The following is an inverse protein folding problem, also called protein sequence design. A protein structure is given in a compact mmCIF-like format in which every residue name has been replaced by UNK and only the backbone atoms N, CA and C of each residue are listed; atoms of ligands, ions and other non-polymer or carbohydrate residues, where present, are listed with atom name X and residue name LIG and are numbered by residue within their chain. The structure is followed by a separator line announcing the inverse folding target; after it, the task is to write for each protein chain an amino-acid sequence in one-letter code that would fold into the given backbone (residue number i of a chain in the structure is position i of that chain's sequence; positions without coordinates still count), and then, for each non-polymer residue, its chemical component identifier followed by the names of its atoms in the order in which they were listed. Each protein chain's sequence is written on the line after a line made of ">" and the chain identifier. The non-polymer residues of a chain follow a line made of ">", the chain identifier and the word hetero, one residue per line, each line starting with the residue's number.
data_IF_579066777404
#
_entry.id   IF_579066777404
#
_cell.length_a   1.000
_cell.length_b   1.000
_cell.length_c   1.000
_cell.angle_alpha   90.00
_cell.angle_beta   90.00
_cell.angle_gamma   90.00
#
_symmetry.space_group_name_H-M   'P 1'
#
loop_
_entity.id
_entity.type
_entity.pdbx_description
1 polymer ?
#
# COMPACT_ATOMS: atom_id res chain seq x y z
N UNK A 1 0.57 -34.73 -23.62
CA UNK A 1 0.00 -33.78 -22.34
C UNK A 1 0.48 -32.01 -22.69
N UNK A 2 -0.63 -31.51 -23.10
CA UNK A 2 -0.78 -30.08 -23.35
C UNK A 2 0.09 -28.89 -22.26
N UNK A 3 -0.21 -29.34 -21.26
CA UNK A 3 0.13 -28.86 -19.84
C UNK A 3 1.53 -29.30 -19.23
N UNK A 4 2.20 -30.04 -19.73
CA UNK A 4 3.65 -30.60 -18.75
C UNK A 4 4.27 -29.34 -18.55
N UNK A 5 4.40 -28.84 -19.71
CA UNK A 5 5.30 -27.66 -19.72
C UNK A 5 4.71 -26.64 -18.89
N UNK A 6 3.91 -26.21 -18.91
CA UNK A 6 2.85 -25.17 -17.66
C UNK A 6 3.49 -25.44 -16.34
N UNK A 7 2.17 -26.88 -15.90
CA UNK A 7 3.15 -27.69 -14.58
C UNK A 7 4.17 -27.85 -14.45
N UNK A 8 5.47 -27.85 -15.01
CA UNK A 8 6.76 -27.43 -14.28
C UNK A 8 7.21 -26.29 -13.87
N UNK A 9 6.87 -25.38 -14.41
CA UNK A 9 7.11 -23.96 -14.51
C UNK A 9 5.73 -22.82 -13.87
N UNK A 10 4.83 -23.74 -13.20
CA UNK A 10 3.89 -23.10 -12.59
C UNK A 10 4.45 -22.53 -11.05
N UNK A 11 5.51 -21.43 -11.02
CA UNK A 11 5.47 -20.80 -9.38
C UNK A 11 4.31 -20.25 -9.07
N UNK A 12 3.47 -20.29 -8.25
CA UNK A 12 2.58 -19.61 -7.53
C UNK A 12 2.99 -18.56 -6.43
N UNK A 13 2.87 -17.52 -6.79
CA UNK A 13 3.97 -16.03 -5.29
C UNK A 13 3.29 -16.35 -4.50
N UNK A 14 2.34 -16.60 -3.67
CA UNK A 14 2.07 -16.76 -2.61
C UNK A 14 0.89 -17.81 -1.92
N UNK A 15 1.82 -18.68 -2.17
CA UNK A 15 1.13 -20.03 -1.56
C UNK A 15 1.38 -20.22 -0.38
N UNK A 16 0.06 -19.76 0.62
CA UNK A 16 0.79 -20.22 2.49
C UNK A 16 0.73 -21.81 2.39
N UNK A 17 1.65 -22.15 3.26
CA UNK A 17 1.45 -23.37 3.78
C UNK A 17 0.43 -24.30 4.12
N UNK A 18 -0.50 -23.40 5.27
CA UNK A 18 -1.89 -23.97 6.06
C UNK A 18 -2.56 -24.04 4.33
N UNK A 19 -2.92 -23.13 3.55
CA UNK A 19 -3.83 -22.94 2.78
C UNK A 19 -3.37 -24.37 1.39
N UNK A 20 -2.24 -24.47 1.20
CA UNK A 20 -1.54 -25.57 0.26
C UNK A 20 -1.89 -26.97 1.18
N UNK A 21 -2.07 -27.00 2.42
CA UNK A 21 -2.77 -28.40 3.18
C UNK A 21 -3.69 -28.84 2.99
N UNK A 22 -4.66 -27.60 2.51
CA UNK A 22 -5.97 -28.05 1.85
C UNK A 22 -6.46 -28.12 0.23
N UNK A 23 -5.14 -28.36 -0.42
CA UNK A 23 -5.26 -28.94 -1.92
C UNK A 23 -6.20 -28.45 -2.31
N UNK A 24 -6.23 -26.86 -2.65
CA UNK A 24 -7.02 -26.34 -3.01
C UNK A 24 -7.39 -26.21 -4.82
N UNK A 25 -8.42 -26.22 -5.76
CA UNK A 25 -8.23 -25.75 -6.83
C UNK A 25 -7.34 -25.00 -7.44
N UNK A 26 -6.46 -25.35 -8.74
CA UNK A 26 -5.23 -24.32 -8.88
C UNK A 26 -6.12 -23.10 -9.54
N UNK A 27 -7.42 -23.03 -10.58
CA UNK A 27 -7.56 -21.91 -9.87
C UNK A 27 -8.01 -20.53 -9.06
N UNK A 28 -7.96 -21.19 -7.71
CA UNK A 28 -7.76 -20.14 -6.28
C UNK A 28 -6.63 -19.78 -6.71
N UNK A 29 -5.51 -19.93 -6.71
CA UNK A 29 -4.18 -19.65 -6.77
C UNK A 29 -4.04 -19.17 -7.89
N UNK A 30 -4.05 -19.14 -9.16
CA UNK A 30 -4.15 -18.08 -10.71
C UNK A 30 -5.20 -17.25 -9.99
N UNK A 31 -6.19 -16.88 -9.22
CA UNK A 31 -7.17 -15.54 -8.96
C UNK A 31 -6.34 -14.59 -7.87
N UNK A 32 -5.89 -15.48 -6.96
CA UNK A 32 -4.97 -14.93 -6.45
C UNK A 32 -3.82 -14.30 -6.74
N UNK A 33 -2.80 -14.94 -7.40
CA UNK A 33 -1.54 -14.47 -8.08
C UNK A 33 -2.17 -12.87 -9.15
N UNK A 34 -3.13 -13.40 -10.14
CA UNK A 34 -3.67 -12.23 -10.42
C UNK A 34 -3.87 -10.67 -9.89
N UNK A 35 -4.78 -11.30 -8.69
CA UNK A 35 -5.08 -9.79 -7.48
C UNK A 35 -3.69 -9.14 -7.50
N UNK A 36 -2.85 -10.06 -6.74
CA UNK A 36 -1.58 -9.66 -6.23
C UNK A 36 -0.55 -8.86 -7.07
N UNK A 37 -0.53 -9.43 -8.56
CA UNK A 37 -0.09 -8.66 -9.41
C UNK A 37 -0.47 -7.33 -9.42
N UNK A 38 -2.41 -7.62 -9.87
CA UNK A 38 -2.76 -6.32 -10.41
C UNK A 38 -2.59 -5.17 -9.43
N UNK A 39 -2.59 -5.68 -7.88
CA UNK A 39 -2.36 -4.75 -6.89
C UNK A 39 -0.62 -3.61 -6.94
N UNK A 40 0.20 -5.21 -6.84
CA UNK A 40 1.90 -4.53 -7.37
C UNK A 40 1.90 -3.57 -8.00
N UNK A 41 1.37 -3.98 -9.63
CA UNK A 41 1.26 -2.49 -10.76
C UNK A 41 0.65 -1.69 -10.46
N UNK A 42 -0.38 -1.43 -9.77
CA UNK A 42 -1.03 -0.73 -9.60
C UNK A 42 -0.37 0.63 -8.47
N UNK A 43 0.29 -0.26 -7.64
CA UNK A 43 0.57 0.83 -7.17
C UNK A 43 2.11 1.34 -6.79
N UNK A 44 2.64 0.54 -7.83
CA UNK A 44 3.82 0.78 -8.65
C UNK A 44 3.53 2.04 -9.76
N UNK A 45 2.19 1.94 -10.46
CA UNK A 45 1.92 3.12 -11.46
C UNK A 45 1.58 4.42 -10.36
N UNK A 46 1.15 3.95 -9.52
CA UNK A 46 0.62 5.16 -8.27
C UNK A 46 2.03 5.93 -8.07
N UNK A 47 3.08 5.34 -7.60
CA UNK A 47 4.13 5.94 -6.81
C UNK A 47 4.63 6.86 -8.07
N UNK A 48 4.62 6.35 -9.31
CA UNK A 48 5.33 6.63 -10.18
C UNK A 48 4.68 8.52 -10.51
N UNK A 49 3.42 8.40 -10.11
CA UNK A 49 2.77 9.45 -10.59
C UNK A 49 2.87 10.44 -9.08
N UNK A 50 3.00 10.02 -8.11
CA UNK A 50 2.98 10.59 -6.84
C UNK A 50 4.78 11.50 -7.24
N UNK A 51 5.46 10.52 -7.76
CA UNK A 51 7.00 11.23 -7.78
C UNK A 51 7.32 12.32 -8.70
N UNK A 52 6.18 11.99 -10.07
CA UNK A 52 6.18 12.90 -10.48
C UNK A 52 5.45 14.31 -10.54
N UNK A 53 4.12 13.98 -9.44
CA UNK A 53 3.31 15.26 -9.05
C UNK A 53 3.87 16.03 -7.96
N UNK A 54 5.24 15.58 -7.30
CA UNK A 54 5.83 16.00 -6.36
C UNK A 54 6.91 16.37 -6.67
N UNK A 55 7.68 16.30 -8.12
CA UNK A 55 8.82 16.86 -8.58
C UNK A 55 8.10 18.05 -9.15
N UNK A 56 7.35 17.99 -9.92
CA UNK A 56 6.44 18.84 -10.95
C UNK A 56 5.80 20.48 -9.82
N UNK A 57 5.65 20.04 -8.70
CA UNK A 57 4.40 20.72 -7.75
C UNK A 57 5.18 21.45 -6.75
N UNK A 58 6.58 20.75 -6.58
CA UNK A 58 7.04 21.13 -5.52
C UNK A 58 6.62 20.84 -4.02
N UNK A 59 5.48 20.15 -4.23
CA UNK A 59 4.78 19.64 -2.86
C UNK A 59 4.53 18.18 -2.93
N UNK A 60 4.22 17.80 -1.60
CA UNK A 60 4.20 16.27 -1.52
C UNK A 60 2.74 16.29 -0.94
N UNK A 61 1.88 15.17 -1.73
CA UNK A 61 0.51 14.97 -1.23
C UNK A 61 0.21 14.31 0.05
N UNK A 62 1.45 14.62 1.17
CA UNK A 62 1.23 13.79 1.89
C UNK A 62 2.62 14.14 3.09
N UNK A 63 2.39 13.62 4.41
CA UNK A 63 3.81 14.31 5.52
C UNK A 63 4.58 12.97 4.86
N UNK A 64 5.49 13.30 4.44
CA UNK A 64 6.41 11.41 3.66
C UNK A 64 6.86 10.99 4.56
N UNK A 65 7.12 11.50 6.18
CA UNK A 65 7.36 10.22 7.77
C UNK A 65 6.52 9.15 7.96
N UNK A 66 5.17 9.58 7.46
CA UNK A 66 4.30 8.43 7.30
C UNK A 66 5.06 7.17 6.59
N UNK A 67 5.43 7.41 5.29
CA UNK A 67 6.15 6.28 4.93
C UNK A 67 7.41 5.43 6.03
N UNK A 68 7.90 5.92 7.23
CA UNK A 68 8.67 5.19 7.73
C UNK A 68 7.91 3.78 7.93
N UNK A 69 6.41 3.68 8.57
CA UNK A 69 5.68 2.19 9.02
C UNK A 69 5.51 1.93 7.53
N UNK A 70 5.12 2.26 6.61
CA UNK A 70 5.20 1.12 5.40
C UNK A 70 6.39 0.90 5.04
N UNK A 71 7.53 1.40 4.81
CA UNK A 71 9.20 0.78 4.69
C UNK A 71 9.35 -0.32 5.64
N UNK A 72 9.16 -0.33 7.28
CA UNK A 72 9.85 -0.85 7.98
C UNK A 72 8.47 -2.07 7.67
N UNK A 73 7.05 -1.97 7.54
CA UNK A 73 6.68 -3.05 7.38
C UNK A 73 6.83 -4.02 5.75
N UNK A 74 7.51 -3.35 4.45
CA UNK A 74 7.67 -4.02 3.71
C UNK A 74 9.06 -4.82 3.59
N UNK A 75 9.78 -4.34 5.06
CA UNK A 75 11.42 -4.74 4.90
C UNK A 75 10.93 -6.10 5.70
N UNK A 76 10.34 -5.64 7.15
CA UNK A 76 9.64 -6.76 7.82
C UNK A 76 9.68 -8.11 7.37
N UNK A 77 7.91 -7.61 6.97
CA UNK A 77 7.51 -9.12 6.01
C UNK A 77 8.00 -9.74 4.87
N UNK A 78 8.88 -9.06 4.20
CA UNK A 78 9.91 -9.28 3.08
C UNK A 78 10.61 -10.59 3.76
N UNK A 79 11.09 -10.47 4.82
CA UNK A 79 12.06 -11.66 5.41
C UNK A 79 11.24 -12.93 6.44
N UNK A 80 9.68 -12.13 7.05
CA UNK A 80 9.46 -12.74 7.90
C UNK A 80 8.23 -13.94 7.21
N UNK A 81 7.54 -13.32 6.31
CA UNK A 81 6.19 -13.66 6.05
C UNK A 81 6.95 -14.50 4.01
N UNK A 82 7.90 -14.20 3.77
CA UNK A 82 8.01 -15.07 2.33
C UNK A 82 8.80 -15.90 3.10
N UNK A 83 8.67 -17.01 1.98
CA UNK A 83 9.66 -18.37 1.56
C UNK A 83 10.41 -18.49 0.61
N UNK A 84 9.87 -18.22 -0.61
CA UNK A 84 10.69 -18.07 -1.69
C UNK A 84 11.55 -16.66 -2.42
N UNK A 85 12.66 -17.11 -2.92
CA UNK A 85 13.16 -15.95 -3.62
C UNK A 85 12.57 -14.92 -4.30
N UNK A 86 11.63 -15.59 -4.97
CA UNK A 86 10.56 -14.61 -5.83
C UNK A 86 9.87 -13.56 -5.28
N UNK A 87 9.00 -14.43 -4.24
CA UNK A 87 8.34 -13.26 -3.05
C UNK A 87 9.10 -12.77 -2.36
N UNK A 88 10.02 -12.25 -1.94
CA UNK A 88 11.23 -11.62 -1.23
C UNK A 88 11.83 -10.59 -2.06
N UNK A 89 11.95 -10.94 -3.27
CA UNK A 89 12.22 -9.64 -4.54
C UNK A 89 10.81 -9.14 -4.65
N UNK A 90 9.74 -9.35 -4.44
CA UNK A 90 8.49 -8.60 -4.74
C UNK A 90 8.00 -7.65 -3.49
N UNK A 91 7.86 -8.02 -2.53
CA UNK A 91 7.97 -6.91 -1.52
C UNK A 91 9.21 -6.57 -1.21
N UNK A 92 10.44 -6.59 -1.85
CA UNK A 92 11.24 -5.36 -1.44
C UNK A 92 11.30 -4.37 -3.14
N UNK A 93 10.70 -4.73 -3.91
CA UNK A 93 10.30 -3.59 -4.80
C UNK A 93 9.74 -2.89 -3.90
N UNK A 94 8.17 -2.98 -3.35
CA UNK A 94 7.93 -2.11 -2.81
C UNK A 94 8.42 -1.51 -1.85
N UNK A 95 9.00 -1.97 -1.28
CA UNK A 95 10.31 -1.33 -0.30
C UNK A 95 11.22 -0.13 -0.97
N UNK A 96 11.71 -0.81 -2.16
CA UNK A 96 12.70 0.25 -3.33
C UNK A 96 11.65 1.69 -3.93
N UNK A 97 10.44 0.98 -3.70
CA UNK A 97 9.41 2.36 -4.39
C UNK A 97 8.89 2.99 -3.42
N UNK A 98 8.82 2.85 -2.02
CA UNK A 98 8.73 4.04 -1.03
C UNK A 98 10.41 4.56 -1.30
N UNK A 99 11.07 3.41 -0.77
CA UNK A 99 12.42 4.94 -0.41
C UNK A 99 13.04 5.42 -1.44
N UNK A 100 12.43 5.28 -3.09
CA UNK A 100 12.47 6.19 -4.17
C UNK A 100 11.45 7.17 -3.95
N UNK A 101 10.74 7.01 -3.65
CA UNK A 101 9.37 8.20 -3.39
C UNK A 101 9.83 9.33 -1.76
N UNK A 102 9.99 8.61 -1.08
CA UNK A 102 10.30 9.16 0.21
C UNK A 102 12.10 9.83 -0.06
N UNK A 103 12.78 9.33 -1.15
CA UNK A 103 13.55 10.37 -1.67
C UNK A 103 13.67 11.71 -2.38
N UNK A 104 12.72 11.17 -3.50
CA UNK A 104 12.25 12.41 -4.03
C UNK A 104 11.73 13.38 -3.60
N UNK A 105 10.79 12.91 -2.77
CA UNK A 105 9.58 14.08 -2.05
C UNK A 105 10.76 14.79 -0.99
N UNK A 106 12.00 14.54 -0.25
CA UNK A 106 12.85 14.90 0.51
C UNK A 106 13.64 15.94 -0.41
N UNK A 107 14.16 15.70 -1.40
CA UNK A 107 14.72 16.60 -2.44
C UNK A 107 13.91 17.39 -3.10
N UNK A 108 12.79 17.30 -3.47
CA UNK A 108 11.84 17.95 -4.44
C UNK A 108 11.08 18.84 -3.27
N UNK A 109 10.78 18.30 -2.98
CA UNK A 109 9.10 19.08 -1.71
C UNK A 109 10.19 19.87 -0.24
N UNK A 110 10.76 19.53 0.45
CA UNK A 110 11.61 19.87 1.25
C UNK A 110 12.84 21.22 0.91
N UNK A 111 12.74 22.18 1.95
CA UNK A 111 13.65 22.98 1.89
C UNK A 111 15.22 22.51 2.41
N UNK A 112 15.85 22.76 1.84
CA UNK A 112 17.63 22.04 2.04
C UNK A 112 17.69 21.95 3.53
N UNK A 113 17.62 22.67 4.56
CA UNK A 113 17.43 22.90 5.54
C UNK A 113 17.02 22.24 6.86
N UNK A 114 15.83 21.78 6.31
CA UNK A 114 14.99 20.31 6.64
C UNK A 114 15.20 19.24 6.51
N UNK A 115 15.98 19.14 4.86
CA UNK A 115 16.08 17.96 4.66
C UNK A 115 16.56 16.37 5.68
N UNK A 116 18.10 17.25 6.33
CA UNK A 116 18.92 16.43 7.50
C UNK A 116 18.04 15.61 8.03
N UNK A 117 17.11 16.47 8.84
CA UNK A 117 15.97 16.22 9.87
C UNK A 117 14.64 15.31 9.52
N UNK A 118 14.12 15.48 8.46
CA UNK A 118 13.23 14.84 8.01
C UNK A 118 13.76 13.46 7.68
N UNK A 119 15.35 13.33 6.98
CA UNK A 119 15.65 11.79 6.07
C UNK A 119 15.84 11.22 7.64
N UNK A 120 16.15 11.76 8.95
CA UNK A 120 17.02 11.12 9.72
C UNK A 120 15.84 10.66 10.76
N UNK A 121 14.58 11.34 10.77
CA UNK A 121 13.48 10.96 11.62
C UNK A 121 12.64 9.57 10.23
N UNK A 122 12.58 9.64 9.20
CA UNK A 122 11.95 8.76 8.28
C UNK A 122 12.92 7.59 8.68
N UNK A 123 14.48 7.22 8.61
CA UNK A 123 15.52 6.36 8.97
C UNK A 123 15.33 6.07 9.84
N UNK A 124 15.12 6.77 11.23
CA UNK A 124 14.61 6.34 13.00
C UNK A 124 13.27 5.86 13.35
N UNK A 125 12.54 6.42 12.13
CA UNK A 125 10.82 5.90 12.15
C UNK A 125 11.26 4.29 11.46
N UNK A 126 11.99 3.87 10.33
CA UNK A 126 11.95 2.70 10.19
C UNK A 126 12.78 1.32 11.13
N UNK A 127 13.56 2.44 11.53
CA UNK A 127 14.46 1.15 12.56
C UNK A 127 13.47 1.07 13.63
N UNK A 128 12.52 2.51 14.66
CA UNK A 128 11.96 2.04 14.96
C UNK A 128 10.78 0.50 15.26
N UNK A 129 10.23 1.35 13.33
CA UNK A 129 8.93 0.28 13.02
C UNK A 129 9.50 -1.05 13.10
N UNK A 130 11.09 -1.41 12.66
CA UNK A 130 11.36 -2.88 12.38
C UNK A 130 11.04 -3.31 13.90
N UNK A 131 11.56 -3.15 14.63
CA UNK A 131 11.72 -3.45 16.24
C UNK A 131 10.33 -3.44 16.86
N UNK A 132 9.25 -2.55 16.40
CA UNK A 132 8.05 -2.74 17.07
C UNK A 132 7.36 -3.72 16.90
N UNK A 133 7.35 -4.09 14.83
CA UNK A 133 7.21 -4.95 14.13
C UNK A 133 7.45 -6.46 14.70
N UNK A 134 8.83 -6.52 15.22
CA UNK A 134 9.37 -7.56 15.77
C UNK A 134 9.06 -8.17 17.01
N UNK A 135 8.61 -7.23 18.00
CA UNK A 135 8.30 -6.91 19.32
C UNK A 135 7.02 -7.57 19.34
N UNK A 136 5.93 -7.19 18.27
CA UNK A 136 4.58 -7.76 18.02
C UNK A 136 4.55 -9.06 17.47
N UNK A 137 5.54 -9.44 16.43
CA UNK A 137 5.32 -11.15 15.95
C UNK A 137 5.61 -12.16 17.34
N UNK A 138 6.78 -11.20 17.94
CA UNK A 138 6.90 -12.12 19.18
C UNK A 138 5.66 -11.92 20.32
N UNK A 139 4.85 -11.81 20.63
CA UNK A 139 3.89 -11.79 21.15
C UNK A 139 2.57 -12.14 20.40
N UNK A 140 2.31 -12.24 19.21
CA UNK A 140 1.54 -13.04 18.21
C UNK A 140 2.43 -13.51 16.90
N UNK A 141 2.59 -14.81 17.61
CA UNK A 141 3.26 -16.01 16.75
C UNK A 141 2.26 -16.68 16.06
N UNK A 142 2.59 -16.46 14.71
CA UNK A 142 1.40 -17.20 13.86
C UNK A 142 2.74 -18.00 12.52
N UNK A 143 1.42 -18.34 11.60
CA UNK A 143 2.61 -19.13 10.44
C UNK A 143 2.84 -18.08 9.33
N UNK A 144 4.72 -17.96 9.24
CA UNK A 144 4.95 -16.72 8.54
C UNK A 144 4.54 -15.46 8.78
N UNK A 145 4.14 -15.28 10.13
CA UNK A 145 3.59 -14.08 10.72
C UNK A 145 2.76 -12.91 10.11
N UNK A 146 1.89 -13.73 9.33
CA UNK A 146 0.88 -13.31 8.23
C UNK A 146 -0.88 -12.94 9.00
N UNK A 147 -1.01 -13.16 9.94
CA UNK A 147 -2.03 -12.76 10.76
C UNK A 147 -1.87 -10.78 11.16
N UNK A 148 -0.80 -10.97 11.56
CA UNK A 148 0.18 -9.85 11.82
C UNK A 148 0.24 -8.94 10.95
N UNK A 149 0.86 -8.93 10.11
CA UNK A 149 1.52 -8.78 8.52
C UNK A 149 -0.19 -8.24 7.96
N UNK A 150 -1.00 -8.90 7.78
CA UNK A 150 -2.58 -8.66 7.81
C UNK A 150 -3.17 -7.36 8.65
N UNK A 151 -3.39 -7.48 9.82
CA UNK A 151 -3.41 -6.31 10.91
C UNK A 151 -2.62 -5.08 10.64
N UNK A 152 -1.16 -4.98 10.97
CA UNK A 152 -0.62 -3.99 10.33
C UNK A 152 -0.51 -3.18 9.03
N UNK A 153 -1.14 -3.56 7.88
CA UNK A 153 -0.68 -3.81 6.96
C UNK A 153 -2.36 -3.10 6.61
N UNK A 154 -3.11 -3.20 6.99
CA UNK A 154 -4.82 -2.58 7.25
C UNK A 154 -4.66 -1.34 7.74
N UNK A 155 -4.15 -1.54 9.41
CA UNK A 155 -3.85 0.05 9.74
C UNK A 155 -2.94 0.89 9.13
N UNK A 156 -2.09 0.83 8.34
CA UNK A 156 -0.96 1.53 7.77
C UNK A 156 -1.44 1.96 6.69
N UNK A 157 -2.74 1.56 5.87
CA UNK A 157 -3.35 2.09 4.84
C UNK A 157 -4.58 3.52 5.20
N UNK A 158 -4.73 3.19 6.77
CA UNK A 158 -5.68 4.34 7.34
C UNK A 158 -5.32 5.91 7.15
N UNK A 159 -4.24 6.50 7.83
CA UNK A 159 -3.45 7.70 7.76
C UNK A 159 -3.51 8.18 6.29
N UNK A 160 -2.92 7.09 5.34
CA UNK A 160 -2.61 7.40 3.51
C UNK A 160 -3.89 8.19 3.16
N UNK A 161 -5.05 7.84 2.88
CA UNK A 161 -6.59 8.44 2.26
C UNK A 161 -6.56 9.63 3.44
N UNK A 162 -6.96 9.36 4.33
CA UNK A 162 -7.10 10.07 5.51
C UNK A 162 -6.33 11.70 5.00
N UNK A 163 -5.37 11.36 5.26
CA UNK A 163 -3.95 12.20 5.30
C UNK A 163 -3.92 13.19 3.97
N UNK A 164 -4.38 12.55 2.97
CA UNK A 164 -4.65 13.36 1.58
C UNK A 164 -5.87 14.00 1.60
N UNK A 165 -6.93 13.35 2.16
CA UNK A 165 -8.18 14.45 2.05
C UNK A 165 -8.17 15.60 2.93
N UNK A 166 -7.26 15.13 4.19
CA UNK A 166 -6.99 16.67 5.21
C UNK A 166 -6.36 17.69 4.38
N UNK A 167 -5.23 17.31 3.43
CA UNK A 167 -4.62 18.10 3.04
C UNK A 167 -5.27 18.92 2.03
N UNK A 168 -5.94 18.61 1.05
CA UNK A 168 -7.17 18.97 0.47
C UNK A 168 -8.28 19.82 0.90
N UNK A 169 -8.69 19.51 2.02
CA UNK A 169 -9.91 20.45 2.55
C UNK A 169 -8.72 21.64 3.23
N UNK A 170 -7.89 21.25 4.21
CA UNK A 170 -6.94 22.40 4.26
C UNK A 170 -6.28 23.29 3.96
N UNK A 171 -5.59 22.72 2.56
CA UNK A 171 -4.88 23.75 1.85
C UNK A 171 -5.65 24.25 0.22
N UNK A 172 -6.90 23.98 0.21
CA UNK A 172 -7.89 23.74 -0.89
C UNK A 172 -6.91 24.47 -1.98
N UNK A 173 -6.27 22.99 -1.87
CA UNK A 173 -5.48 23.38 -3.47
C UNK A 173 -4.85 21.71 -3.73
N UNK A 174 -5.19 21.59 -5.24
CA UNK A 174 -4.88 20.13 -5.91
C UNK A 174 -3.40 20.30 -6.13
N UNK A 175 -2.38 21.30 -5.99
CA UNK A 175 -0.90 20.97 -5.80
C UNK A 175 -0.60 19.61 -5.22
N UNK A 176 0.52 18.41 -5.57
CA UNK A 176 0.97 17.23 -5.29
C UNK A 176 0.27 16.05 -5.49
N UNK A 177 -1.21 16.60 -5.77
CA UNK A 177 -2.40 15.65 -5.76
C UNK A 177 -3.20 15.60 -7.17
N UNK A 178 -3.67 14.58 -7.34
CA UNK A 178 -3.78 13.94 -8.88
C UNK A 178 -5.34 12.88 -8.75
N UNK A 179 -5.81 13.39 -10.13
CA UNK A 179 -7.08 11.89 -10.30
C UNK A 179 -6.27 10.41 -10.47
N UNK A 180 -5.27 10.86 -11.55
CA UNK A 180 -4.51 8.94 -11.51
C UNK A 180 -3.65 8.49 -10.78
N UNK A 181 -2.97 9.52 -9.51
CA UNK A 181 -2.54 9.01 -8.25
C UNK A 181 -3.95 8.45 -7.76
N UNK A 182 -4.69 8.89 -7.33
CA UNK A 182 -6.32 8.40 -6.89
C UNK A 182 -6.77 7.31 -7.43
N UNK A 183 -6.89 6.91 -8.22
CA UNK A 183 -7.42 6.10 -9.42
C UNK A 183 -6.76 4.60 -9.42
N UNK A 184 -5.27 4.99 -9.30
CA UNK A 184 -4.00 3.88 -9.20
C UNK A 184 -4.24 3.45 -7.71
N UNK A 185 -4.47 4.16 -6.65
CA UNK A 185 -4.23 3.92 -5.51
C UNK A 185 -5.65 2.99 -5.37
N UNK A 186 -6.92 3.67 -5.40
CA UNK A 186 -8.02 3.15 -5.08
C UNK A 186 -8.31 1.55 -5.52
N UNK A 187 -8.09 1.30 -7.13
CA UNK A 187 -7.98 0.51 -7.73
C UNK A 187 -6.75 -0.44 -6.50
N UNK A 188 -5.68 -0.14 -6.43
CA UNK A 188 -4.78 -1.01 -5.93
C UNK A 188 -5.19 -1.56 -4.12
N UNK A 189 -6.10 -0.58 -3.82
CA UNK A 189 -6.54 -0.95 -2.13
C UNK A 189 -7.62 -2.09 -2.38
N UNK A 190 -8.25 -1.65 -3.75
CA UNK A 190 -9.72 -2.80 -4.02
C UNK A 190 -9.20 -4.20 -4.36
N UNK A 191 -8.12 -4.27 -5.44
CA UNK A 191 -6.93 -5.53 -5.98
C UNK A 191 -6.90 -5.79 -4.07
N UNK A 192 -5.79 -5.13 -3.62
CA UNK A 192 -5.56 -5.45 -2.16
C UNK A 192 -6.58 -6.32 -1.48
N UNK A 193 -7.54 -5.54 -1.22
CA UNK A 193 -8.73 -6.09 -0.16
C UNK A 193 -9.32 -7.33 -1.24
N UNK A 194 -9.69 -7.65 -2.24
CA UNK A 194 -10.33 -8.63 -3.05
C UNK A 194 -9.07 -10.07 -2.66
N UNK A 195 -7.91 -9.73 -2.86
CA UNK A 195 -7.22 -10.45 -2.66
C UNK A 195 -7.25 -11.57 -0.89
N UNK A 196 -7.61 -10.71 -0.11
CA UNK A 196 -8.17 -11.44 1.34
C UNK A 196 -9.55 -11.81 1.51
N UNK A 197 -10.44 -11.17 0.70
CA UNK A 197 -11.78 -11.99 1.01
C UNK A 197 -11.86 -13.19 0.14
N UNK A 198 -11.21 -13.03 -1.38
CA UNK A 198 -10.97 -13.88 -2.10
C UNK A 198 -10.09 -15.53 -1.58
N UNK A 199 -9.28 -15.04 -0.40
CA UNK A 199 -8.39 -16.07 0.47
C UNK A 199 -9.57 -16.51 1.18
N UNK A 200 -10.46 -15.65 2.02
CA UNK A 200 -11.49 -16.07 3.18
C UNK A 200 -12.65 -16.66 2.63
N UNK A 201 -13.01 -16.48 1.56
CA UNK A 201 -14.55 -16.71 0.84
C UNK A 201 -14.13 -18.77 0.32
N UNK A 202 -12.99 -19.01 0.15
CA UNK A 202 -12.13 -20.20 -0.49
C UNK A 202 -11.72 -21.23 0.83
N UNK A 203 -10.80 -20.57 1.44
CA UNK A 203 -10.84 -21.31 2.59
C UNK A 203 -10.71 -20.41 4.09
N UNK A 204 -11.76 -20.02 4.78
CA UNK A 204 -12.54 -19.48 5.63
C UNK A 204 -11.75 -19.77 7.10
N UNK A 205 -11.40 -20.99 7.14
CA UNK A 205 -10.36 -21.12 8.34
C UNK A 205 -9.36 -20.88 8.35
N UNK A 206 -8.63 -20.49 7.71
CA UNK A 206 -7.60 -19.66 8.02
C UNK A 206 -6.89 -18.37 8.13
N UNK A 207 -8.45 -17.85 7.23
CA UNK A 207 -8.57 -16.34 6.99
C UNK A 207 -9.63 -16.08 7.77
N UNK A 208 -10.05 -16.65 8.99
CA UNK A 208 -11.47 -15.82 9.36
C UNK A 208 -11.37 -14.76 9.82
N UNK A 209 -10.35 -14.21 10.28
CA UNK A 209 -9.99 -12.83 10.85
C UNK A 209 -10.29 -11.55 9.81
N UNK A 210 -10.33 -12.34 8.67
CA UNK A 210 -10.29 -10.87 7.42
C UNK A 210 -11.90 -10.92 7.50
N UNK A 211 -12.52 -12.01 7.65
CA UNK A 211 -14.15 -11.91 7.45
C UNK A 211 -14.93 -11.42 9.11
N UNK A 212 -13.74 -11.07 9.82
CA UNK A 212 -14.20 -10.95 11.22
C UNK A 212 -15.11 -9.01 11.31
N UNK A 213 -15.83 -9.08 11.77
CA UNK A 213 -16.49 -7.83 11.96
C UNK A 213 -15.43 -6.59 12.21
N UNK A 214 -14.57 -6.43 13.04
CA UNK A 214 -13.25 -5.19 12.85
C UNK A 214 -12.80 -5.45 11.64
N UNK A 215 -12.26 -6.51 11.17
CA UNK A 215 -11.60 -6.29 9.91
C UNK A 215 -12.53 -5.47 8.74
N UNK A 216 -13.82 -5.98 8.87
CA UNK A 216 -14.34 -5.13 7.61
C UNK A 216 -14.69 -3.89 7.88
N UNK A 217 -14.87 -3.46 9.05
CA UNK A 217 -14.78 -2.02 10.11
C UNK A 217 -14.20 -1.15 9.24
N UNK A 218 -12.39 -1.74 9.35
CA UNK A 218 -11.39 -0.33 9.25
C UNK A 218 -11.34 -0.81 7.87
N UNK A 219 -11.37 -2.35 7.01
CA UNK A 219 -11.93 -1.87 5.65
C UNK A 219 -12.78 -0.64 5.16
N UNK A 220 -13.96 -0.44 5.79
CA UNK A 220 -14.52 0.52 5.67
C UNK A 220 -14.22 1.89 5.92
N UNK A 221 -13.33 1.96 6.92
CA UNK A 221 -13.41 3.65 7.41
C UNK A 221 -11.99 3.44 6.49
N UNK A 222 -10.84 2.65 5.82
CA UNK A 222 -10.32 2.99 5.36
C UNK A 222 -10.85 3.63 3.58
N UNK A 223 -11.80 2.75 3.02
CA UNK A 223 -12.52 3.06 1.82
C UNK A 223 -13.36 4.49 1.52
N UNK A 224 -13.69 4.96 2.63
CA UNK A 224 -14.17 6.19 2.44
C UNK A 224 -13.48 7.24 2.28
N UNK A 225 -12.32 7.83 2.73
CA UNK A 225 -11.68 8.70 1.83
C UNK A 225 -11.18 8.67 0.33
N UNK A 226 -10.97 7.18 0.12
CA UNK A 226 -11.26 6.73 -1.64
C UNK A 226 -12.49 7.32 -2.39
N UNK A 227 -13.43 7.32 -1.37
CA UNK A 227 -14.66 7.59 -2.41
C UNK A 227 -15.24 8.94 -2.07
N UNK A 228 -14.51 9.76 -1.33
CA UNK A 228 -14.88 11.30 -1.23
C UNK A 228 -13.93 12.06 -1.91
N UNK A 229 -12.57 11.11 -1.91
CA UNK A 229 -11.87 12.14 -2.31
C UNK A 229 -12.06 12.82 -4.03
N UNK A 230 -12.46 12.13 -4.87
CA UNK A 230 -12.48 12.57 -6.24
C UNK A 230 -13.43 13.72 -6.13
N UNK A 231 -14.62 13.72 -5.69
CA UNK A 231 -15.56 14.83 -5.39
C UNK A 231 -14.90 15.90 -5.25
N UNK A 232 -14.14 15.53 -3.48
CA UNK A 232 -13.57 17.11 -2.85
C UNK A 232 -12.24 17.45 -4.06
N UNK A 233 -11.70 16.57 -4.64
CA UNK A 233 -10.81 17.56 -5.66
C UNK A 233 -11.30 18.13 -6.70
N UNK A 234 -12.45 17.48 -7.74
CA UNK A 234 -12.67 18.12 -8.88
C UNK A 234 -13.46 19.42 -8.31
N UNK A 235 -14.14 19.68 -7.00
CA UNK A 235 -14.75 20.62 -6.69
C UNK A 235 -13.68 22.26 -6.19
N UNK A 236 -12.87 21.21 -5.74
CA UNK A 236 -11.61 22.33 -5.09
C UNK A 236 -10.33 22.65 -6.92
N UNK A 237 -10.48 21.87 -8.32
CA UNK A 237 -9.73 22.23 -8.96
C UNK A 237 -10.58 23.29 -9.22
N UNK A 238 -12.08 23.18 -9.87
CA UNK A 238 -13.34 23.72 -10.19
C UNK A 238 -12.95 25.03 -9.70
N UNK A 239 -12.79 25.53 -8.56
CA UNK A 239 -12.87 26.92 -8.02
C UNK A 239 -11.61 27.78 -7.89
N UNK A 240 -10.56 26.33 -8.09
CA UNK A 240 -9.30 27.25 -8.42
C UNK A 240 -8.92 27.67 -9.80
N UNK A 241 -9.92 27.34 -10.71
CA UNK A 241 -9.63 27.44 -12.16
C UNK A 241 -10.72 28.79 -12.32
N UNK A 242 -12.00 28.64 -11.63
CA UNK A 242 -12.70 29.78 -11.85
C UNK A 242 -12.10 31.18 -10.62
N UNK A 243 -10.96 31.15 -10.16
CA UNK A 243 -10.63 31.93 -9.21
C UNK A 243 -9.41 32.21 -10.50
N UNK A 244 -8.89 31.70 -11.46
CA UNK A 244 -7.96 32.23 -12.36
C UNK A 244 -8.12 33.14 -13.30
N UNK A 245 -9.46 32.48 -13.67
CA UNK A 245 -10.24 33.22 -14.49
C UNK A 245 -10.49 34.74 -14.46
N UNK A 246 -10.95 34.73 -12.98
CA UNK A 246 -11.30 36.11 -12.42
C UNK A 246 -10.15 37.42 -12.34
N UNK A 247 -9.08 36.59 -12.35
CA UNK A 247 -7.59 37.70 -12.51
C UNK A 247 -7.34 37.86 -13.41
N UNK A 248 -7.64 37.28 -14.45
CA UNK A 248 -7.00 37.21 -16.50
C UNK A 248 -8.29 38.67 -16.57
#
# INVERSE_FOLDING_TARGET
>A
MSFELAKKYTTHLIVQPSDARLEPPESYLFIQDGLIISCGVLYALCYMFYMTRTVRDKTCAGAVEYLCGTMAYEIYYAFTTTTTTLERLCFLIWFFLDASFATVAVFSAYHPRRRKVVASRLVGGVIAGLGFLHMLCQYFPDEREQVTAYWTGLLLQLPIGWGSLYLLLSKRNTKGHSLEIWVTRFLGCITAYLTFFWRYWNIPENWSYVGSYWSIAVIAVTMIPEVVYPFVYIQIHLDQDRQKQKVL
#
